data_IF_200306404165
#
_entry.id   IF_200306404165
#
_cell.length_a   1.000
_cell.length_b   1.000
_cell.length_c   1.000
_cell.angle_alpha   90.00
_cell.angle_beta   90.00
_cell.angle_gamma   90.00
#
_symmetry.space_group_name_H-M   'P 1'
#
loop_
_entity.id
_entity.type
_entity.pdbx_description
1 polymer ?
#
# COMPACT_ATOMS: atom_id res chain seq x y z
N UNK A 1 -61.89 -35.34 42.64
CA UNK A 1 -61.19 -33.79 43.08
C UNK A 1 -59.75 -34.01 42.25
N UNK A 2 -59.60 -33.46 41.43
CA UNK A 2 -58.25 -33.12 39.99
C UNK A 2 -57.49 -32.02 41.47
N UNK A 3 -56.26 -32.66 41.46
CA UNK A 3 -54.89 -32.28 41.71
C UNK A 3 -54.26 -32.27 40.21
N UNK A 4 -54.19 -31.03 39.73
CA UNK A 4 -53.19 -30.24 39.35
C UNK A 4 -51.68 -30.53 39.86
N UNK A 5 -50.37 -31.16 39.48
CA UNK A 5 -49.38 -30.29 40.20
C UNK A 5 -48.13 -30.18 38.51
N UNK A 6 -47.65 -28.96 38.46
CA UNK A 6 -46.99 -27.94 37.45
C UNK A 6 -45.77 -29.00 37.25
N UNK A 7 -45.56 -29.20 35.84
CA UNK A 7 -44.08 -29.38 35.40
C UNK A 7 -42.96 -28.07 35.54
N UNK A 8 -42.54 -27.64 36.19
CA UNK A 8 -41.49 -26.79 36.20
C UNK A 8 -40.97 -26.58 34.72
N UNK A 9 -40.98 -26.20 33.79
CA UNK A 9 -39.97 -26.07 32.96
C UNK A 9 -38.95 -24.87 32.84
N UNK A 10 -37.43 -25.64 33.75
CA UNK A 10 -36.80 -24.52 33.32
C UNK A 10 -36.41 -24.17 32.23
N UNK A 11 -36.13 -22.39 31.84
CA UNK A 11 -36.03 -22.31 30.50
C UNK A 11 -34.54 -21.84 30.88
N UNK A 12 -33.43 -22.81 30.39
CA UNK A 12 -31.94 -22.04 30.56
C UNK A 12 -31.96 -20.85 29.13
N UNK A 13 -31.97 -19.91 29.73
CA UNK A 13 -31.91 -18.85 28.54
C UNK A 13 -30.14 -19.09 28.65
N UNK A 14 -29.56 -19.70 27.29
CA UNK A 14 -28.06 -19.12 27.07
C UNK A 14 -28.01 -17.58 27.06
N UNK A 15 -27.76 -16.58 27.81
CA UNK A 15 -27.18 -15.34 27.27
C UNK A 15 -25.83 -15.43 26.45
N UNK A 16 -26.05 -15.51 24.91
CA UNK A 16 -25.07 -15.52 23.78
C UNK A 16 -24.46 -14.03 24.73
N UNK A 17 -23.67 -13.90 25.09
CA UNK A 17 -22.62 -12.38 25.39
C UNK A 17 -21.80 -12.29 23.61
N UNK A 18 -22.46 -11.78 23.10
CA UNK A 18 -22.22 -10.69 21.64
C UNK A 18 -21.17 -10.23 22.81
N UNK A 19 -19.97 -10.22 22.18
CA UNK A 19 -18.24 -9.35 22.60
C UNK A 19 -18.95 -8.49 21.55
N UNK A 20 -19.52 -7.42 21.29
CA UNK A 20 -19.50 -6.16 20.63
C UNK A 20 -17.74 -6.41 20.42
N UNK A 21 -16.61 -6.47 19.76
CA UNK A 21 -15.66 -6.22 19.80
C UNK A 21 -15.92 -4.83 18.85
N UNK A 22 -15.51 -4.03 20.02
CA UNK A 22 -15.36 -2.51 19.64
C UNK A 22 -14.74 -2.02 18.91
N UNK A 23 -15.08 -1.88 17.79
CA UNK A 23 -13.95 -1.68 16.36
C UNK A 23 -13.76 -0.49 16.04
N UNK A 24 -12.49 0.39 16.68
CA UNK A 24 -12.56 1.53 16.49
C UNK A 24 -11.16 1.61 15.77
N UNK A 25 -10.79 1.48 14.74
CA UNK A 25 -9.96 1.59 13.47
C UNK A 25 -8.37 2.09 13.83
N UNK A 26 -8.97 3.52 13.47
CA UNK A 26 -8.59 4.83 13.20
C UNK A 26 -7.84 5.55 14.56
N UNK A 27 -7.00 6.17 14.97
CA UNK A 27 -6.25 7.53 15.68
C UNK A 27 -6.35 8.45 15.37
N UNK A 28 -6.48 9.38 16.47
CA UNK A 28 -6.68 10.62 16.87
C UNK A 28 -5.88 11.44 17.20
N UNK A 29 -5.28 12.14 16.24
CA UNK A 29 -4.10 13.05 17.18
C UNK A 29 -4.05 13.79 18.29
N UNK A 30 -3.85 13.30 19.36
CA UNK A 30 -3.95 14.08 20.64
C UNK A 30 -3.44 15.60 20.36
N UNK A 31 -2.46 15.92 19.74
CA UNK A 31 -2.45 17.22 19.59
C UNK A 31 -3.50 18.51 18.83
N UNK A 32 -4.37 17.81 18.43
CA UNK A 32 -5.15 18.41 17.88
C UNK A 32 -6.92 18.20 18.65
N UNK A 33 -7.42 16.59 18.62
CA UNK A 33 -8.24 16.63 19.47
C UNK A 33 -8.14 15.56 20.57
N UNK A 34 -8.13 16.30 21.68
CA UNK A 34 -7.75 15.53 22.93
C UNK A 34 -8.75 14.92 23.41
N UNK A 35 -8.35 13.91 24.29
CA UNK A 35 -9.61 12.72 25.00
C UNK A 35 -9.04 12.54 26.29
N UNK A 36 -10.36 12.60 27.26
CA UNK A 36 -10.06 12.11 28.55
C UNK A 36 -9.10 10.42 28.97
N UNK A 37 -9.24 9.61 27.72
CA UNK A 37 -8.21 8.49 28.08
C UNK A 37 -6.62 8.54 27.84
N UNK A 38 -6.17 10.29 27.35
CA UNK A 38 -4.96 10.50 26.46
C UNK A 38 -4.80 9.26 25.31
N UNK A 39 -5.80 8.24 24.81
CA UNK A 39 -5.58 7.86 23.79
C UNK A 39 -5.40 7.67 22.03
N UNK A 40 -4.56 7.56 21.50
CA UNK A 40 -4.04 8.43 19.95
C UNK A 40 -2.84 8.26 19.97
N UNK A 41 -2.42 9.05 18.56
CA UNK A 41 -0.88 9.55 18.47
C UNK A 41 -1.09 11.11 19.30
N UNK A 42 0.08 10.82 20.00
CA UNK A 42 0.77 11.96 20.71
C UNK A 42 2.27 12.61 20.07
N UNK A 43 2.05 12.67 18.69
CA UNK A 43 2.91 13.74 18.03
C UNK A 43 1.67 14.20 17.02
N UNK A 44 2.25 15.23 16.45
CA UNK A 44 1.44 16.19 15.58
C UNK A 44 1.90 15.52 14.14
N UNK A 45 0.90 16.14 12.99
CA UNK A 45 1.74 15.13 11.71
C UNK A 45 3.09 16.33 11.26
N UNK A 46 3.21 17.58 11.89
CA UNK A 46 4.38 17.81 12.09
C UNK A 46 5.27 17.22 12.25
N UNK A 47 5.02 16.56 13.60
CA UNK A 47 6.33 15.75 14.18
C UNK A 47 6.64 14.66 14.00
N UNK A 48 5.50 14.00 12.83
CA UNK A 48 5.96 13.10 12.30
C UNK A 48 6.57 13.23 11.20
N UNK A 49 6.26 14.13 10.00
CA UNK A 49 6.97 14.31 8.88
C UNK A 49 8.54 14.52 9.34
N UNK A 50 8.44 15.45 10.37
CA UNK A 50 9.95 15.94 10.78
C UNK A 50 10.62 17.26 9.82
N UNK A 51 11.80 17.12 9.58
CA UNK A 51 12.70 17.93 8.69
C UNK A 51 12.64 17.58 7.27
N UNK A 52 11.35 17.02 6.65
CA UNK A 52 10.80 16.05 5.39
C UNK A 52 11.53 15.28 4.88
N UNK A 53 11.59 15.11 4.09
CA UNK A 53 12.18 14.27 3.36
C UNK A 53 14.03 13.79 3.08
N UNK A 54 14.58 15.06 3.87
CA UNK A 54 15.75 15.31 3.26
C UNK A 54 16.78 14.42 2.85
N UNK A 55 18.13 14.30 3.67
CA UNK A 55 19.11 12.99 3.44
C UNK A 55 19.61 12.45 4.85
N UNK A 56 20.33 11.51 4.10
CA UNK A 56 21.50 10.93 5.23
C UNK A 56 21.79 12.03 6.03
N UNK A 57 21.89 13.06 5.94
CA UNK A 57 23.01 13.79 6.69
C UNK A 57 21.69 15.07 7.46
N UNK A 58 20.66 14.75 6.98
CA UNK A 58 19.75 15.77 7.82
C UNK A 58 19.28 15.12 8.81
N UNK A 59 19.13 15.85 9.77
CA UNK A 59 18.51 15.15 11.12
C UNK A 59 17.20 15.07 10.90
N UNK A 60 16.54 14.64 12.11
CA UNK A 60 15.10 13.95 11.86
C UNK A 60 14.44 14.04 10.23
N UNK A 61 14.87 13.88 9.62
CA UNK A 61 14.61 13.71 8.10
C UNK A 61 13.81 12.10 8.13
N UNK A 62 12.95 12.29 6.99
CA UNK A 62 12.55 10.68 6.90
C UNK A 62 13.70 9.69 6.33
N UNK A 63 15.02 10.24 5.13
CA UNK A 63 16.09 8.93 4.76
C UNK A 63 16.44 9.21 6.02
N UNK A 64 16.77 9.96 7.29
CA UNK A 64 17.78 9.66 7.94
C UNK A 64 17.18 8.85 9.07
N UNK A 65 16.15 9.12 9.09
CA UNK A 65 15.60 8.39 10.49
C UNK A 65 15.36 6.51 9.80
N UNK A 66 15.04 6.73 8.83
CA UNK A 66 14.95 4.95 8.07
C UNK A 66 16.03 4.08 7.82
N UNK A 67 17.33 5.04 7.54
CA UNK A 67 18.82 4.73 7.70
C UNK A 67 19.12 4.76 9.11
N UNK A 68 19.10 5.37 10.27
CA UNK A 68 19.43 4.77 11.85
C UNK A 68 18.74 4.77 13.01
N UNK A 69 16.89 5.05 12.46
CA UNK A 69 16.47 4.35 14.17
C UNK A 69 14.84 3.81 12.64
N UNK A 70 15.36 2.58 12.13
CA UNK A 70 14.23 2.06 11.42
C UNK A 70 13.02 1.97 12.73
N UNK A 71 12.91 1.62 13.37
CA UNK A 71 11.71 0.82 14.52
C UNK A 71 11.37 2.61 14.68
N UNK A 72 11.94 3.95 14.55
CA UNK A 72 11.28 4.96 15.03
C UNK A 72 10.36 5.05 13.57
N UNK A 73 11.27 4.97 12.10
CA UNK A 73 10.65 4.61 11.37
C UNK A 73 9.38 4.11 11.08
N UNK A 74 9.09 2.67 11.50
CA UNK A 74 7.95 1.99 11.08
C UNK A 74 6.97 2.57 11.90
N UNK A 75 7.26 2.86 13.22
CA UNK A 75 6.51 3.72 14.79
C UNK A 75 5.70 4.64 13.59
N UNK A 76 6.33 5.48 12.98
CA UNK A 76 5.76 6.88 12.41
C UNK A 76 5.03 6.89 11.09
N UNK A 77 5.35 5.16 10.25
CA UNK A 77 4.43 4.70 9.08
C UNK A 77 3.30 4.68 9.91
N UNK A 78 3.90 3.82 10.91
CA UNK A 78 2.38 3.42 11.88
C UNK A 78 1.52 4.51 11.82
N UNK A 79 2.09 4.94 12.52
CA UNK A 79 1.04 6.76 13.03
C UNK A 79 0.26 7.57 11.78
N UNK A 80 1.21 7.47 10.92
CA UNK A 80 0.54 8.32 9.66
C UNK A 80 -0.61 7.28 9.27
N UNK A 81 -0.23 5.71 8.95
CA UNK A 81 -1.28 4.99 8.31
C UNK A 81 -2.39 5.46 9.00
N UNK A 82 -2.44 5.51 10.40
CA UNK A 82 -3.58 5.34 11.32
C UNK A 82 -4.44 6.53 11.91
N UNK A 83 -3.98 7.48 11.11
CA UNK A 83 -4.00 9.05 11.52
C UNK A 83 -5.31 9.18 10.96
N UNK A 84 -6.02 10.20 11.06
CA UNK A 84 -6.60 10.74 10.96
C UNK A 84 -6.58 12.20 10.23
N UNK A 85 -6.49 12.54 9.14
CA UNK A 85 -6.06 13.43 8.07
C UNK A 85 -7.47 14.48 7.72
N UNK A 86 -6.97 15.97 8.56
CA UNK A 86 -8.28 16.92 8.33
C UNK A 86 -7.82 18.04 6.96
N UNK A 87 -9.00 18.39 6.73
CA UNK A 87 -9.14 19.25 5.86
C UNK A 87 -8.09 20.24 5.11
N UNK A 88 -7.67 21.15 6.77
CA UNK A 88 -6.38 21.65 6.79
C UNK A 88 -5.04 21.12 6.74
N UNK A 89 -5.32 19.60 6.76
CA UNK A 89 -3.74 18.99 6.09
C UNK A 89 -3.98 18.63 4.86
N UNK A 90 -4.98 18.50 3.57
CA UNK A 90 -5.25 18.81 2.65
C UNK A 90 -6.07 17.60 2.39
N UNK A 91 -6.62 17.07 3.32
CA UNK A 91 -7.81 15.62 3.08
C UNK A 91 -8.90 16.73 2.44
N UNK A 92 -9.12 15.89 1.38
CA UNK A 92 -10.34 16.64 0.38
C UNK A 92 -11.02 16.10 -0.58
N UNK A 93 -12.25 16.36 -0.54
CA UNK A 93 -12.88 16.16 -2.14
C UNK A 93 -11.86 16.71 -3.21
N UNK A 94 -11.07 16.57 -4.01
CA UNK A 94 -10.04 16.82 -4.83
C UNK A 94 -10.51 16.31 -6.38
N UNK A 95 -11.36 15.49 -6.35
CA UNK A 95 -11.31 15.16 -8.07
C UNK A 95 -13.28 14.63 -8.25
N UNK A 96 -13.76 15.64 -7.94
CA UNK A 96 -14.96 14.89 -7.89
C UNK A 96 -16.24 14.38 -7.31
N UNK A 97 -16.73 15.12 -6.32
CA UNK A 97 -17.35 14.82 -5.13
C UNK A 97 -18.90 13.64 -5.63
N UNK A 98 -18.39 12.79 -6.27
CA UNK A 98 -19.60 11.59 -6.25
C UNK A 98 -19.55 11.54 -8.31
N UNK A 99 -19.45 13.09 -8.96
CA UNK A 99 -19.85 12.93 -9.94
C UNK A 99 -19.26 12.43 -11.24
N UNK A 100 -18.74 11.74 -12.34
CA UNK A 100 -18.22 11.98 -13.20
C UNK A 100 -18.16 10.24 -14.06
N UNK A 101 -17.07 9.64 -14.79
CA UNK A 101 -16.87 8.31 -14.77
C UNK A 101 -16.41 8.09 -14.54
N UNK A 102 -16.62 6.72 -13.65
CA UNK A 102 -16.05 5.80 -12.52
C UNK A 102 -15.48 4.63 -13.72
N UNK A 103 -15.65 4.71 -14.70
CA UNK A 103 -14.38 3.75 -15.40
C UNK A 103 -13.07 4.33 -16.09
N UNK A 104 -13.12 6.02 -16.04
CA UNK A 104 -12.57 6.87 -16.63
C UNK A 104 -11.32 7.35 -15.64
N UNK A 105 -12.05 7.84 -14.29
CA UNK A 105 -11.30 8.27 -13.47
C UNK A 105 -11.66 7.65 -11.77
N UNK A 106 -10.64 7.18 -11.24
CA UNK A 106 -10.88 6.44 -10.37
C UNK A 106 -10.88 7.39 -8.73
N UNK A 107 -10.50 8.61 -8.86
CA UNK A 107 -10.38 9.83 -7.65
C UNK A 107 -11.83 10.08 -7.57
N UNK A 108 -12.98 9.40 -8.25
CA UNK A 108 -14.16 10.09 -8.31
C UNK A 108 -14.73 9.94 -6.76
N UNK A 109 -15.05 10.89 -5.81
CA UNK A 109 -15.27 10.47 -4.57
C UNK A 109 -14.27 10.46 -3.25
N UNK A 110 -12.84 10.31 -4.02
CA UNK A 110 -11.55 10.82 -2.81
C UNK A 110 -12.05 11.91 -2.02
N UNK A 111 -11.91 11.55 -0.62
CA UNK A 111 -11.92 12.41 0.40
C UNK A 111 -12.80 12.24 0.99
N UNK A 112 -13.48 11.22 1.28
CA UNK A 112 -14.45 10.36 2.09
C UNK A 112 -13.47 9.71 2.99
N UNK A 113 -12.49 9.12 2.68
CA UNK A 113 -12.20 8.75 3.49
C UNK A 113 -10.78 9.70 4.16
N UNK A 114 -10.67 9.35 5.70
CA UNK A 114 -9.54 10.82 6.26
C UNK A 114 -8.42 9.77 6.98
N UNK A 115 -8.69 8.58 6.60
CA UNK A 115 -7.12 7.94 7.12
C UNK A 115 -7.17 6.37 6.32
N UNK A 116 -6.02 6.07 6.43
CA UNK A 116 -5.82 4.19 5.33
C UNK A 116 -6.36 3.03 6.52
N UNK A 117 -6.52 3.52 7.75
CA UNK A 117 -7.27 2.31 8.80
C UNK A 117 -8.49 2.61 8.66
N UNK A 118 -9.46 3.96 8.14
CA UNK A 118 -10.68 3.72 7.47
C UNK A 118 -11.12 2.20 6.54
N UNK A 119 -10.46 1.62 5.78
CA UNK A 119 -11.02 0.81 5.21
C UNK A 119 -9.67 -0.11 5.69
N UNK A 120 -8.43 -0.18 5.82
CA UNK A 120 -7.46 -1.05 6.37
C UNK A 120 -6.92 -1.13 7.75
N UNK A 121 -7.89 -1.12 8.56
CA UNK A 121 -7.20 -1.04 10.28
C UNK A 121 -8.42 -1.73 11.24
N UNK A 122 -8.57 -3.33 10.99
CA UNK A 122 -8.95 -4.06 11.77
C UNK A 122 -8.06 -5.67 11.54
N UNK A 123 -7.38 -5.52 12.82
CA UNK A 123 -7.43 -5.04 14.05
C UNK A 123 -7.31 -3.79 14.35
N UNK A 124 -7.59 -2.82 15.00
CA UNK A 124 -7.23 -1.68 15.85
C UNK A 124 -5.63 -1.66 15.35
N UNK A 125 -5.01 -0.52 14.98
CA UNK A 125 -4.02 0.06 15.14
C UNK A 125 -2.64 -0.98 14.12
N UNK A 126 -3.04 -1.42 12.88
CA UNK A 126 -2.65 -2.39 12.21
C UNK A 126 -2.74 -2.15 11.01
N UNK A 127 -2.16 -2.25 9.79
CA UNK A 127 -2.53 -2.12 8.33
C UNK A 127 -3.12 -3.52 7.82
N UNK A 128 -4.52 -3.90 8.52
CA UNK A 128 -5.43 -4.86 8.41
C UNK A 128 -6.47 -4.82 7.26
N UNK A 129 -7.98 -5.52 7.61
CA UNK A 129 -8.58 -5.79 6.42
C UNK A 129 -9.84 -4.97 7.11
N UNK A 130 -10.75 -4.74 6.22
CA UNK A 130 -11.63 -3.36 6.81
C UNK A 130 -13.33 -4.26 5.24
N UNK A 131 -13.77 -3.19 5.86
CA UNK A 131 -14.73 -3.23 5.00
C UNK A 131 -14.96 -3.10 3.49
N UNK A 132 -16.14 -3.52 2.75
CA UNK A 132 -16.33 -3.19 1.09
C UNK A 132 -15.90 -1.53 0.66
N UNK A 133 -15.07 -1.76 -0.21
CA UNK A 133 -14.54 -0.37 -0.92
C UNK A 133 -14.78 -0.20 -2.54
N UNK A 134 -15.67 0.46 -3.02
CA UNK A 134 -15.96 0.50 -4.63
C UNK A 134 -14.75 0.36 -5.05
N UNK A 135 -14.75 -0.80 -6.15
CA UNK A 135 -14.09 -0.76 -7.01
C UNK A 135 -14.62 -1.39 -8.35
N UNK A 136 -14.06 -0.88 -9.28
CA UNK A 136 -14.62 -0.80 -11.07
C UNK A 136 -15.07 -2.48 -11.16
N UNK A 137 -15.70 -3.11 -11.67
CA UNK A 137 -17.31 -2.34 -12.13
C UNK A 137 -18.03 -3.21 -10.53
N UNK A 138 -17.40 -4.33 -9.75
CA UNK A 138 -17.74 -4.58 -8.34
C UNK A 138 -16.59 -4.03 -7.18
N UNK A 139 -17.78 -3.93 -6.22
CA UNK A 139 -16.79 -3.33 -4.94
C UNK A 139 -16.40 -4.38 -4.11
N UNK A 140 -14.92 -4.88 -3.56
CA UNK A 140 -14.13 -5.33 -2.86
C UNK A 140 -13.94 -5.21 -1.63
N UNK A 141 -13.68 -6.08 0.09
CA UNK A 141 -13.34 -5.97 1.09
C UNK A 141 -12.12 -5.19 0.56
N UNK A 142 -11.33 -4.54 2.01
CA UNK A 142 -10.62 -3.93 1.81
C UNK A 142 -9.25 -5.63 2.86
N UNK A 143 -8.58 -6.23 1.51
CA UNK A 143 -7.88 -7.15 2.24
C UNK A 143 -6.70 -6.48 3.43
N UNK A 144 -6.40 -7.49 3.72
CA UNK A 144 -5.34 -7.59 4.70
C UNK A 144 -3.92 -6.65 3.81
N UNK A 145 -3.52 -5.59 4.42
CA UNK A 145 -1.54 -5.55 3.94
C UNK A 145 -0.38 -6.26 4.56
N UNK A 146 -0.64 -7.01 5.35
CA UNK A 146 0.51 -8.17 5.95
C UNK A 146 0.79 -8.94 5.09
N UNK A 147 1.97 -8.65 5.06
CA UNK A 147 2.73 -9.34 4.20
C UNK A 147 3.23 -8.33 2.75
N UNK A 148 2.68 -7.32 2.55
CA UNK A 148 2.75 -6.44 0.91
C UNK A 148 4.00 -6.10 0.60
N UNK A 149 5.22 -6.09 1.44
CA UNK A 149 6.50 -6.30 1.48
C UNK A 149 7.24 -7.38 0.75
N UNK A 150 6.28 -8.48 1.32
CA UNK A 150 7.00 -9.56 0.37
C UNK A 150 6.21 -9.77 -0.71
N UNK A 151 5.21 -9.68 -1.20
CA UNK A 151 4.46 -9.42 -2.44
C UNK A 151 5.60 -8.61 -3.33
N UNK A 152 5.96 -7.24 -2.89
CA UNK A 152 6.59 -6.79 -3.41
C UNK A 152 8.08 -7.23 -4.13
N UNK A 153 8.89 -7.87 -3.22
CA UNK A 153 10.15 -8.51 -3.05
C UNK A 153 9.88 -9.54 -3.98
N UNK A 154 8.90 -10.35 -3.83
CA UNK A 154 8.82 -11.82 -4.56
C UNK A 154 8.45 -11.15 -6.26
N UNK A 155 7.72 -10.27 -6.33
CA UNK A 155 7.52 -9.87 -7.46
C UNK A 155 8.91 -9.01 -8.55
N UNK A 156 9.30 -8.85 -7.85
CA UNK A 156 10.83 -7.88 -8.40
C UNK A 156 11.60 -8.95 -8.59
N UNK A 157 11.40 -10.04 -7.73
CA UNK A 157 12.70 -11.34 -8.05
C UNK A 157 12.13 -11.94 -9.32
N UNK A 158 10.76 -12.20 -9.18
CA UNK A 158 10.36 -13.18 -10.46
C UNK A 158 10.62 -12.26 -11.75
N UNK A 159 9.96 -10.83 -11.73
CA UNK A 159 10.58 -10.08 -13.03
C UNK A 159 12.04 -10.35 -13.55
N UNK A 160 12.92 -10.42 -12.40
CA UNK A 160 14.33 -10.24 -12.65
C UNK A 160 14.65 -11.69 -12.81
N UNK A 161 13.94 -12.66 -12.48
CA UNK A 161 14.46 -14.43 -13.07
C UNK A 161 13.98 -14.29 -15.14
N UNK A 162 12.65 -13.70 -15.06
CA UNK A 162 12.11 -13.59 -16.27
C UNK A 162 12.92 -12.77 -17.75
N UNK A 163 13.38 -11.47 -16.91
CA UNK A 163 13.95 -10.76 -17.75
C UNK A 163 15.51 -11.37 -18.02
N UNK A 164 16.09 -12.08 -16.88
CA UNK A 164 17.29 -12.65 -17.12
C UNK A 164 17.14 -13.61 -18.02
N UNK A 165 16.05 -14.91 -18.00
CA UNK A 165 15.82 -15.53 -19.00
C UNK A 165 15.88 -14.73 -20.65
N UNK A 166 15.26 -13.85 -20.90
CA UNK A 166 14.49 -13.21 -22.09
C UNK A 166 16.22 -13.27 -22.90
N UNK A 167 17.05 -12.21 -21.80
CA UNK A 167 18.16 -11.94 -21.75
C UNK A 167 19.16 -12.71 -22.83
N UNK A 168 19.11 -14.04 -21.63
CA UNK A 168 19.44 -15.23 -22.31
C UNK A 168 19.27 -15.93 -23.61
N UNK A 169 18.04 -15.81 -24.02
CA UNK A 169 17.48 -16.32 -24.93
C UNK A 169 17.74 -15.48 -26.12
N UNK A 170 17.90 -14.29 -25.69
CA UNK A 170 18.62 -13.14 -27.01
C UNK A 170 20.05 -13.93 -27.13
N UNK A 171 21.51 -13.93 -26.47
CA UNK A 171 22.31 -14.04 -26.84
C UNK A 171 22.47 -15.18 -26.72
N UNK A 172 21.80 -16.36 -26.67
CA UNK A 172 21.97 -17.63 -27.28
C UNK A 172 21.57 -17.74 -29.06
N UNK A 173 20.60 -17.15 -28.83
CA UNK A 173 20.21 -16.80 -30.35
C UNK A 173 21.20 -16.04 -30.98
N UNK A 174 21.68 -15.00 -30.55
CA UNK A 174 23.02 -14.38 -31.44
C UNK A 174 24.39 -15.51 -31.40
N UNK A 175 24.26 -15.81 -30.34
CA UNK A 175 25.89 -16.43 -30.76
C UNK A 175 25.39 -18.16 -31.12
N UNK A 176 24.44 -18.50 -31.59
CA UNK A 176 24.17 -19.74 -32.67
C UNK A 176 23.98 -19.65 -33.69
N UNK A 177 23.70 -17.83 -34.16
CA UNK A 177 23.33 -17.38 -35.68
C UNK A 177 21.27 -18.66 -35.73
N UNK A 178 21.02 -18.80 -34.57
CA UNK A 178 19.76 -19.20 -35.23
C UNK A 178 18.46 -19.21 -33.68
N UNK A 179 17.28 -19.07 -34.11
CA UNK A 179 16.01 -18.58 -32.62
C UNK A 179 16.63 -19.54 -31.64
N UNK A 180 16.18 -19.13 -30.39
CA UNK A 180 16.36 -19.88 -29.52
C UNK A 180 15.30 -19.81 -28.41
N UNK A 181 14.43 -21.07 -27.72
CA UNK A 181 13.46 -20.75 -27.01
C UNK A 181 13.65 -21.17 -25.60
N UNK A 182 13.03 -20.56 -24.89
CA UNK A 182 13.41 -21.04 -23.06
C UNK A 182 12.20 -20.67 -22.48
N UNK A 183 12.33 -21.34 -21.65
CA UNK A 183 10.75 -21.44 -20.78
C UNK A 183 11.21 -20.39 -19.26
N UNK A 184 9.99 -19.57 -19.40
CA UNK A 184 9.74 -18.61 -18.56
C UNK A 184 9.33 -19.25 -16.99
N UNK A 185 10.52 -19.62 -16.10
CA UNK A 185 10.08 -20.19 -15.33
C UNK A 185 10.33 -19.50 -13.70
N UNK A 186 9.84 -19.13 -12.69
CA UNK A 186 10.41 -18.66 -11.80
C UNK A 186 9.85 -18.72 -9.99
N UNK A 187 10.04 -19.56 -9.09
CA UNK A 187 9.61 -19.77 -7.97
C UNK A 187 8.62 -21.11 -7.99
N UNK A 188 8.62 -21.82 -9.00
CA UNK A 188 8.00 -22.83 -9.81
C UNK A 188 6.42 -22.77 -10.08
N UNK A 189 6.70 -21.35 -10.56
CA UNK A 189 5.57 -20.56 -11.45
C UNK A 189 5.78 -21.02 -13.02
N UNK A 190 4.91 -21.42 -13.78
CA UNK A 190 5.40 -21.23 -14.92
C UNK A 190 4.36 -19.53 -16.03
N UNK A 191 5.47 -19.30 -17.10
CA UNK A 191 4.96 -17.98 -17.60
C UNK A 191 4.57 -17.79 -19.01
N UNK A 192 4.99 -19.40 -19.62
CA UNK A 192 4.86 -19.59 -20.98
C UNK A 192 6.61 -19.29 -21.22
N UNK A 193 6.65 -19.40 -22.05
CA UNK A 193 8.01 -19.00 -23.19
C UNK A 193 8.41 -17.98 -24.24
N UNK A 194 9.81 -17.84 -23.83
CA UNK A 194 10.28 -16.70 -24.95
C UNK A 194 11.30 -17.66 -25.73
N UNK A 195 11.20 -17.16 -27.45
CA UNK A 195 12.07 -17.04 -28.16
C UNK A 195 13.15 -15.62 -28.93
N UNK A 196 14.34 -16.22 -28.14
CA UNK A 196 15.11 -15.37 -28.58
C UNK A 196 15.63 -15.23 -30.30
N UNK A 197 16.15 -14.22 -31.14
CA UNK A 197 16.13 -14.74 -31.97
C UNK A 197 17.69 -13.82 -32.71
N UNK A 198 18.39 -14.20 -33.94
CA UNK A 198 19.51 -14.21 -33.92
C UNK A 198 19.74 -12.14 -33.91
N UNK A 199 18.74 -11.48 -34.40
CA UNK A 199 19.00 -10.56 -35.14
C UNK A 199 18.66 -9.58 -33.57
N UNK A 200 18.64 -10.01 -32.82
CA UNK A 200 18.98 -9.50 -31.24
C UNK A 200 17.32 -9.21 -30.80
N UNK A 201 16.40 -9.30 -31.32
CA UNK A 201 14.76 -9.66 -30.59
C UNK A 201 14.50 -10.66 -29.70
N UNK A 202 13.21 -10.66 -29.41
CA UNK A 202 12.35 -11.44 -28.83
C UNK A 202 11.05 -11.37 -29.32
N UNK A 203 10.86 -13.19 -29.43
CA UNK A 203 9.42 -13.13 -29.73
C UNK A 203 8.70 -13.76 -27.94
N UNK A 204 7.78 -12.88 -27.96
CA UNK A 204 7.19 -12.60 -26.22
C UNK A 204 5.49 -13.35 -26.53
N UNK A 205 4.97 -13.73 -27.73
CA UNK A 205 3.48 -14.45 -28.22
C UNK A 205 3.27 -15.64 -27.51
N UNK A 206 4.53 -16.27 -26.64
CA UNK A 206 3.92 -17.58 -25.61
C UNK A 206 3.53 -16.97 -23.99
N UNK A 207 4.41 -16.01 -23.88
CA UNK A 207 4.26 -15.27 -22.63
C UNK A 207 2.83 -15.64 -22.05
N UNK A 208 2.35 -15.66 -21.07
CA UNK A 208 1.36 -16.15 -20.29
C UNK A 208 1.27 -15.76 -18.58
N UNK A 209 0.35 -14.76 -18.29
CA UNK A 209 -0.30 -14.07 -16.64
C UNK A 209 1.03 -13.29 -16.51
N UNK A 210 1.33 -12.52 -17.09
CA UNK A 210 2.55 -11.52 -17.59
C UNK A 210 2.39 -10.32 -18.77
N UNK A 211 2.58 -9.17 -18.54
CA UNK A 211 2.67 -8.42 -19.77
C UNK A 211 4.03 -9.21 -20.45
N UNK A 212 3.78 -8.68 -21.56
CA UNK A 212 4.85 -8.84 -22.75
C UNK A 212 6.35 -8.06 -22.35
N UNK A 213 6.43 -7.16 -20.92
CA UNK A 213 8.00 -6.14 -20.69
C UNK A 213 8.48 -7.43 -19.24
N UNK A 214 7.68 -8.32 -19.45
CA UNK A 214 7.95 -9.23 -18.12
C UNK A 214 8.06 -8.93 -16.37
N UNK A 215 7.38 -7.80 -16.68
CA UNK A 215 7.05 -7.34 -15.14
C UNK A 215 5.94 -7.86 -14.44
N UNK A 216 6.35 -8.73 -13.13
CA UNK A 216 5.12 -8.93 -12.43
C UNK A 216 4.44 -7.64 -11.56
N UNK A 217 3.29 -7.17 -11.71
CA UNK A 217 2.96 -6.44 -10.94
C UNK A 217 1.40 -6.84 -9.84
N UNK A 218 2.10 -6.86 -8.65
CA UNK A 218 1.64 -7.27 -7.52
C UNK A 218 0.40 -6.81 -6.72
N UNK A 219 0.18 -5.55 -6.74
CA UNK A 219 -1.01 -4.48 -6.45
C UNK A 219 -1.81 -4.36 -7.42
N UNK A 220 -2.97 -4.13 -6.70
CA UNK A 220 -4.66 -3.94 -7.06
C UNK A 220 -4.95 -5.38 -7.49
N UNK A 221 -6.34 -5.87 -7.66
CA UNK A 221 -6.56 -7.23 -8.25
C UNK A 221 -6.49 -7.15 -9.72
N UNK A 222 -6.43 -6.17 -10.10
CA UNK A 222 -6.32 -5.89 -11.89
C UNK A 222 -4.69 -5.90 -12.21
N UNK A 223 -3.95 -5.71 -11.16
CA UNK A 223 -2.15 -5.59 -11.52
C UNK A 223 -1.72 -4.47 -11.98
N UNK A 224 -2.43 -3.15 -11.02
CA UNK A 224 -2.16 -1.86 -11.82
C UNK A 224 -0.96 -1.15 -11.22
N UNK A 225 0.09 -1.69 -10.41
CA UNK A 225 1.00 -1.28 -10.03
C UNK A 225 1.80 -2.04 -9.65
N UNK A 226 3.48 -1.61 -9.53
CA UNK A 226 4.70 -2.27 -9.22
C UNK A 226 5.40 -2.41 -7.74
N UNK A 227 5.02 -0.94 -7.33
CA UNK A 227 5.18 -0.82 -6.02
C UNK A 227 4.82 -0.17 -5.27
N UNK A 228 4.98 -0.22 -3.78
CA UNK A 228 3.83 -0.21 -2.83
C UNK A 228 3.85 1.41 -2.80
N UNK A 229 5.10 2.53 -3.38
CA UNK A 229 5.26 3.98 -3.24
C UNK A 229 4.29 4.19 -4.17
N UNK A 230 3.78 3.62 -5.55
CA UNK A 230 3.10 4.15 -6.22
C UNK A 230 1.79 3.83 -5.42
N UNK A 231 0.95 2.58 -4.98
CA UNK A 231 0.20 2.44 -4.11
C UNK A 231 -0.26 3.15 -3.35
N UNK A 232 0.79 3.84 -2.34
CA UNK A 232 0.70 4.47 -1.26
C UNK A 232 0.09 5.63 -2.37
N UNK A 233 1.31 6.55 -2.64
CA UNK A 233 0.78 7.65 -3.28
C UNK A 233 -0.69 8.04 -4.43
N UNK A 234 -1.24 6.70 -5.15
CA UNK A 234 -2.59 6.23 -5.66
C UNK A 234 -3.12 6.60 -4.79
N UNK A 235 -3.30 5.48 -3.74
CA UNK A 235 -4.01 5.86 -2.59
C UNK A 235 -4.54 7.08 -1.75
N UNK A 236 -3.49 7.46 -1.20
CA UNK A 236 -3.55 8.97 -0.64
C UNK A 236 -4.77 10.13 -2.09
N UNK A 237 -4.49 10.05 -3.14
CA UNK A 237 -4.63 10.50 -4.07
C UNK A 237 -6.57 9.76 -4.10
N UNK A 238 -6.38 9.10 -4.65
CA UNK A 238 -7.45 8.48 -4.84
C UNK A 238 -8.93 8.46 -4.10
N UNK A 239 -8.49 7.65 -2.70
CA UNK A 239 -9.69 7.55 -1.90
C UNK A 239 -9.52 8.58 -0.66
N UNK A 240 -8.30 9.53 -0.40
CA UNK A 240 -8.31 10.58 0.80
C UNK A 240 -7.89 11.85 0.36
N UNK A 241 -8.07 11.85 -1.01
CA UNK A 241 -7.82 13.66 -1.56
C UNK A 241 -6.55 14.14 -1.03
N UNK A 242 -5.64 13.80 -0.64
CA UNK A 242 -4.06 13.73 -0.50
C UNK A 242 -3.30 13.78 -1.57
N UNK A 243 -1.91 15.17 -1.87
CA UNK A 243 -1.54 14.69 -3.12
C UNK A 243 -0.03 14.79 -2.84
N UNK A 244 0.69 13.57 -3.26
CA UNK A 244 2.14 13.72 -2.93
C UNK A 244 2.54 14.29 -4.15
N UNK A 245 2.52 15.40 -4.58
CA UNK A 245 2.83 15.83 -6.33
C UNK A 245 4.85 15.74 -6.44
N UNK A 246 5.06 16.39 -5.34
CA UNK A 246 6.14 16.31 -4.52
C UNK A 246 7.09 14.99 -4.38
N UNK A 247 6.83 14.46 -4.93
CA UNK A 247 7.50 12.47 -4.80
C UNK A 247 8.18 12.79 -5.68
N UNK A 248 9.68 12.45 -5.15
CA UNK A 248 10.81 12.95 -6.09
C UNK A 248 11.46 11.46 -6.67
N UNK A 249 10.48 10.32 -5.90
CA UNK A 249 11.54 9.38 -6.60
C UNK A 249 10.54 8.71 -8.20
N UNK A 250 8.84 8.92 -7.90
CA UNK A 250 7.87 8.90 -8.74
C UNK A 250 8.15 9.79 -10.02
N UNK A 251 8.33 11.10 -9.69
CA UNK A 251 8.53 12.06 -10.54
C UNK A 251 10.11 11.40 -11.40
N UNK A 252 10.99 11.38 -10.90
CA UNK A 252 12.17 11.07 -11.48
C UNK A 252 11.53 9.73 -12.57
N UNK A 253 11.11 8.25 -11.73
CA UNK A 253 10.65 7.14 -12.37
C UNK A 253 10.16 7.31 -12.99
N UNK A 254 8.68 7.82 -13.76
CA UNK A 254 7.52 8.23 -14.14
C UNK A 254 8.52 8.97 -15.91
N UNK A 255 9.74 10.24 -15.63
CA UNK A 255 10.09 10.63 -16.62
C UNK A 255 11.47 9.97 -16.93
N UNK A 256 11.49 8.23 -16.70
CA UNK A 256 12.16 7.40 -17.47
C UNK A 256 13.54 7.34 -16.43
N UNK A 257 13.40 8.21 -15.62
CA UNK A 257 15.15 7.66 -14.66
C UNK A 257 14.57 6.47 -13.64
N UNK A 258 15.90 6.07 -13.33
CA UNK A 258 16.40 4.83 -12.61
C UNK A 258 16.57 5.63 -11.12
N UNK A 259 15.29 5.16 -9.67
CA UNK A 259 15.68 5.54 -8.44
C UNK A 259 15.54 4.36 -7.58
N UNK A 260 16.26 4.66 -6.46
CA UNK A 260 15.66 3.63 -5.39
C UNK A 260 15.07 4.45 -4.20
N UNK A 261 13.86 3.52 -3.94
CA UNK A 261 13.44 4.68 -2.89
C UNK A 261 14.31 4.43 -1.35
N UNK A 262 13.38 4.97 -0.34
CA UNK A 262 13.97 5.38 1.25
C UNK A 262 14.26 3.37 1.55
N UNK A 263 13.05 3.14 0.75
CA UNK A 263 12.54 1.39 1.38
C UNK A 263 13.58 0.39 0.75
N UNK A 264 14.43 1.09 -0.63
CA UNK A 264 15.07 0.09 -1.26
C UNK A 264 14.34 -0.60 -2.49
N UNK A 265 13.00 -0.06 -2.86
CA UNK A 265 12.26 -0.69 -4.31
C UNK A 265 13.51 0.48 -5.39
N UNK A 266 13.87 -0.48 -6.45
CA UNK A 266 14.29 -0.10 -7.63
C UNK A 266 13.42 0.37 -8.87
N UNK A 267 12.92 1.64 -8.95
CA UNK A 267 11.78 1.79 -9.81
C UNK A 267 12.66 2.23 -11.25
N UNK A 268 12.43 1.81 -12.42
CA UNK A 268 13.66 1.82 -13.76
C UNK A 268 12.35 2.33 -14.57
N UNK A 269 12.21 3.62 -14.98
CA UNK A 269 11.32 4.08 -15.90
C UNK A 269 11.73 3.94 -17.64
N UNK A 270 12.58 2.94 -17.90
CA UNK A 270 13.56 3.32 -19.01
C UNK A 270 12.85 1.57 -18.79
N UNK A 271 12.22 0.79 -18.18
CA UNK A 271 11.71 -0.49 -18.18
C UNK A 271 10.59 -0.68 -17.89
N UNK A 272 9.97 -0.01 -17.18
CA UNK A 272 8.93 -0.23 -16.79
C UNK A 272 7.78 0.83 -16.62
N UNK A 273 6.61 0.70 -16.47
CA UNK A 273 5.83 1.91 -17.02
C UNK A 273 5.29 2.64 -15.36
N UNK A 274 6.20 3.48 -15.16
CA UNK A 274 5.67 3.96 -13.56
C UNK A 274 4.54 5.32 -13.59
N UNK A 275 3.80 4.67 -12.80
CA UNK A 275 2.69 6.04 -12.62
C UNK A 275 3.53 7.17 -11.92
N UNK A 276 3.22 8.65 -12.95
CA UNK A 276 3.78 9.86 -11.80
C UNK A 276 3.13 10.10 -10.69
N UNK A 277 3.89 10.72 -9.76
CA UNK A 277 2.49 11.35 -8.39
C UNK A 277 1.00 11.65 -9.10
N UNK A 278 0.17 12.44 -8.58
CA UNK A 278 -0.60 13.07 -9.00
C UNK A 278 -0.42 14.23 -9.03
N UNK A 279 -1.01 15.38 -9.67
CA UNK A 279 -0.90 16.44 -10.05
C UNK A 279 -0.91 17.20 -9.10
N UNK A 280 -0.16 18.16 -8.68
CA UNK A 280 -0.49 19.29 -7.66
C UNK A 280 -2.13 19.84 -8.01
N UNK A 281 -2.77 20.32 -7.02
CA UNK A 281 -3.95 20.92 -7.13
C UNK A 281 -3.95 22.20 -6.68
N UNK A 282 -3.59 23.48 -7.02
CA UNK A 282 -3.37 24.70 -6.34
C UNK A 282 -4.53 25.42 -5.83
N UNK A 283 -5.70 24.48 -5.86
CA UNK A 283 -7.26 25.45 -5.54
C UNK A 283 -7.39 24.89 -4.24
N UNK A 284 -6.77 23.64 -3.60
CA UNK A 284 -7.57 23.06 -2.01
C UNK A 284 -6.07 23.07 -1.46
N UNK A 285 -5.02 23.17 -1.73
CA UNK A 285 -3.58 22.71 -0.99
C UNK A 285 -3.77 21.93 -0.10
N UNK A 286 -3.81 20.63 -1.49
CA UNK A 286 -3.76 19.73 -0.42
C UNK A 286 -2.75 18.46 -0.95
N UNK A 287 -1.71 19.42 -0.93
CA UNK A 287 -0.19 18.83 -1.10
C UNK A 287 0.29 17.89 0.36
N UNK A 288 0.58 17.31 0.29
CA UNK A 288 1.46 16.14 1.40
C UNK A 288 3.23 16.29 1.55
N UNK A 289 3.89 16.29 2.49
CA UNK A 289 5.56 16.22 2.44
C UNK A 289 5.85 14.59 1.90
N UNK A 290 6.48 14.14 0.76
CA UNK A 290 7.03 13.21 0.27
C UNK A 290 7.72 11.89 1.71
N UNK A 291 7.88 13.04 2.88
CA UNK A 291 8.47 12.17 4.03
C UNK A 291 6.82 11.35 4.80
N UNK A 292 5.50 11.67 4.54
CA UNK A 292 4.57 11.14 4.78
C UNK A 292 4.83 9.20 4.17
N UNK A 293 4.83 9.46 2.60
CA UNK A 293 5.23 8.22 1.96
C UNK A 293 6.24 7.24 1.77
N UNK A 294 7.39 8.20 2.44
CA UNK A 294 8.78 7.34 2.91
C UNK A 294 8.43 6.69 4.22
N UNK A 295 8.10 6.89 5.23
CA UNK A 295 7.61 7.09 6.23
C UNK A 295 6.26 5.23 6.16
N UNK A 296 5.65 5.70 5.28
CA UNK A 296 4.04 4.35 4.82
C UNK A 296 5.11 3.41 4.08
N UNK A 297 5.66 3.59 3.20
CA UNK A 297 6.31 2.39 2.58
C UNK A 297 7.05 1.29 3.31
N UNK A 298 8.08 2.45 3.81
CA UNK A 298 8.99 1.69 5.43
C UNK A 298 8.40 1.07 6.20
N UNK A 299 7.32 1.34 6.30
CA UNK A 299 6.07 0.43 7.29
C UNK A 299 5.46 -0.37 6.84
N UNK A 300 4.80 -0.25 5.52
CA UNK A 300 4.03 -1.56 4.81
C UNK A 300 5.23 -2.50 4.15
N UNK A 301 6.64 -2.11 3.95
CA UNK A 301 7.32 -2.78 3.60
C UNK A 301 7.84 -4.16 4.47
N UNK A 302 7.85 -3.44 6.02
CA UNK A 302 7.91 -4.22 7.20
C UNK A 302 7.09 -4.79 8.19
N UNK A 303 5.67 -4.75 7.51
CA UNK A 303 4.42 -5.05 7.68
C UNK A 303 4.73 -6.70 8.09
N UNK A 304 4.77 -7.32 8.48
CA UNK A 304 5.21 -8.52 8.49
C UNK A 304 4.77 -9.34 10.33
N UNK A 305 4.38 -9.07 10.93
CA UNK A 305 3.62 -8.82 12.49
C UNK A 305 2.24 -8.12 12.74
N UNK A 306 1.61 -9.34 12.56
CA UNK A 306 0.38 -8.89 13.89
C UNK A 306 1.07 -9.13 15.30
N UNK A 307 0.97 -8.08 15.80
CA UNK A 307 0.80 -8.25 17.47
C UNK A 307 0.16 -9.36 18.07
N UNK A 308 0.79 -10.20 18.43
CA UNK A 308 0.07 -11.06 19.40
C UNK A 308 0.21 -10.62 20.80
N UNK A 309 0.69 -9.45 21.01
CA UNK A 309 0.65 -9.22 22.77
C UNK A 309 -0.59 -9.09 23.39
N UNK A 310 -0.75 -9.22 24.11
CA UNK A 310 -1.82 -8.86 25.01
C UNK A 310 -2.24 -7.49 24.76
N UNK A 311 -3.27 -7.23 24.29
CA UNK A 311 -3.45 -6.00 24.63
C UNK A 311 -3.96 -5.18 26.60
N UNK A 312 -2.54 -4.21 26.40
CA UNK A 312 -2.28 -3.75 27.70
C UNK A 312 -2.79 -2.43 27.78
N UNK A 313 -2.84 -1.67 28.68
CA UNK A 313 -2.91 0.14 28.39
C UNK A 313 -1.53 0.47 27.76
N UNK A 314 -0.09 0.16 27.47
CA UNK A 314 0.96 0.66 27.04
C UNK A 314 0.70 0.10 25.44
N UNK A 315 0.42 -0.62 25.06
CA UNK A 315 -0.24 -1.04 23.79
C UNK A 315 -1.71 -0.47 23.09
N UNK A 316 -2.53 -0.07 23.90
CA UNK A 316 -3.83 0.78 23.63
C UNK A 316 -3.22 2.43 23.36
N UNK A 317 -2.18 3.21 23.49
CA UNK A 317 -1.60 4.09 23.42
C UNK A 317 -0.91 4.44 21.86
N UNK A 318 -0.77 3.30 21.20
CA UNK A 318 -0.19 3.70 19.99
C UNK A 318 1.25 3.11 20.08
#
# INVERSE_FOLDING_TARGET
>A
MTMLKQVRTIAVTAALLFFASVSAAQMIDNTQAPNTANAGINKSLLDEIGTGRGGVMTPNSSIYIINRDPFRSIRRGRQLFQRKFTRAQGQGANEGDGSGNINTDLAIGAGLSDSCALCHGRPRGSAGAGGNVVTRPDSRDAGHLFGLGLKEMLADEITTDLRNTKALAITKAQQNHHSVTMKLLSKGIHYGTVTGNPDGTADTSQVIGVDVDLRVKPFFAEGSTISIREFIAGALHNEMGLEASADPDLLAASAGGRVVTPSGMVLDGSKDKISPPPAPDPQNGNEVDPAIVDHLEFYLLNYFKSGHDVQNSSTDHG
#
